data_IF_633031243900
#
_entry.id   IF_633031243900
#
_cell.length_a   1.000
_cell.length_b   1.000
_cell.length_c   1.000
_cell.angle_alpha   90.00
_cell.angle_beta   90.00
_cell.angle_gamma   90.00
#
_symmetry.space_group_name_H-M   'P 1'
#
loop_
_entity.id
_entity.type
_entity.pdbx_description
1 polymer ?
#
# COMPACT_ATOMS: atom_id res chain seq x y z
N UNK A 1 11.52 3.19 25.81
CA UNK A 1 11.61 2.11 25.79
C UNK A 1 12.76 0.86 26.12
N UNK A 2 12.56 -0.16 26.68
CA UNK A 2 13.16 -1.58 27.62
C UNK A 2 14.40 -1.58 27.09
N UNK A 3 15.80 -1.83 27.69
CA UNK A 3 16.70 -2.80 26.78
C UNK A 3 16.36 -4.09 26.05
N UNK A 4 15.18 -4.70 26.33
CA UNK A 4 14.99 -5.48 25.25
C UNK A 4 14.41 -4.72 24.07
N UNK A 5 13.40 -4.06 24.60
CA UNK A 5 12.83 -3.52 22.89
C UNK A 5 13.97 -2.61 22.25
N UNK A 6 15.10 -2.13 22.63
CA UNK A 6 15.99 -1.72 21.77
C UNK A 6 17.34 -2.70 21.34
N UNK A 7 17.02 -4.07 21.63
CA UNK A 7 17.53 -5.08 21.04
C UNK A 7 17.22 -5.64 19.94
N UNK A 8 15.56 -5.45 19.97
CA UNK A 8 15.01 -5.98 18.42
C UNK A 8 14.39 -5.57 17.73
N UNK A 9 14.28 -3.84 18.08
CA UNK A 9 13.23 -2.77 17.66
C UNK A 9 14.51 -2.07 16.86
N UNK A 10 14.66 -1.57 15.85
CA UNK A 10 15.74 -0.43 15.35
C UNK A 10 15.34 0.92 15.67
N UNK A 11 16.66 1.70 16.06
CA UNK A 11 16.37 2.98 16.67
C UNK A 11 15.27 3.66 15.73
N UNK A 12 14.75 3.99 14.09
CA UNK A 12 13.85 4.48 13.57
C UNK A 12 12.72 4.17 13.86
N UNK A 13 12.34 3.05 14.47
CA UNK A 13 10.88 2.42 14.44
C UNK A 13 10.84 2.30 15.87
N UNK A 14 11.64 3.19 16.57
CA UNK A 14 11.09 3.32 18.37
C UNK A 14 11.33 4.53 18.83
N UNK A 15 10.86 4.91 19.88
CA UNK A 15 11.31 6.47 20.57
C UNK A 15 11.09 6.14 22.47
N UNK A 16 11.27 7.53 23.08
CA UNK A 16 10.67 6.98 24.25
C UNK A 16 9.69 6.97 24.64
N UNK A 17 8.58 6.93 23.57
CA UNK A 17 7.10 7.04 24.01
C UNK A 17 6.59 6.03 23.30
N UNK A 18 6.51 5.77 22.10
CA UNK A 18 6.52 4.58 21.19
C UNK A 18 6.87 3.61 20.50
N UNK A 19 6.52 2.48 20.16
CA UNK A 19 7.51 1.48 19.42
C UNK A 19 6.50 0.73 18.50
N UNK A 20 7.29 0.57 17.37
CA UNK A 20 6.56 0.04 15.82
C UNK A 20 6.69 -1.44 16.40
N UNK A 21 5.44 -1.79 15.92
CA UNK A 21 5.35 -3.04 16.41
C UNK A 21 4.93 -4.05 14.99
N UNK A 22 4.49 -3.86 13.94
CA UNK A 22 4.61 -4.37 12.24
C UNK A 22 4.78 -3.08 11.44
N UNK A 23 5.40 -3.71 10.44
CA UNK A 23 5.59 -3.06 9.11
C UNK A 23 4.68 -4.36 7.88
N UNK A 24 4.07 -2.93 7.11
CA UNK A 24 3.50 -3.35 5.51
C UNK A 24 3.87 -2.71 4.51
N UNK A 25 4.22 -3.36 3.39
CA UNK A 25 4.51 -2.50 2.06
C UNK A 25 3.14 -2.55 1.66
N UNK A 26 2.78 -1.00 1.02
CA UNK A 26 1.64 -0.78 -0.13
C UNK A 26 2.47 -0.27 -0.90
N UNK A 27 1.65 -1.75 -2.12
CA UNK A 27 2.48 -2.25 -3.03
C UNK A 27 1.20 -1.86 -4.78
N UNK A 28 1.90 -2.24 -5.55
CA UNK A 28 1.21 -2.30 -6.67
C UNK A 28 0.40 -4.14 -7.20
N UNK A 29 -0.96 -4.06 -7.58
CA UNK A 29 -0.83 -5.25 -7.86
C UNK A 29 -1.59 -5.44 -9.78
N UNK A 30 -1.15 -6.39 -10.26
CA UNK A 30 -1.33 -6.45 -11.64
C UNK A 30 -2.05 -7.85 -12.13
N UNK A 31 -2.73 -7.54 -13.30
CA UNK A 31 -2.97 -8.77 -13.46
C UNK A 31 -1.82 -9.52 -14.68
N UNK A 32 -0.99 -10.39 -14.89
CA UNK A 32 0.08 -10.87 -15.61
C UNK A 32 -0.14 -11.22 -16.99
N UNK A 33 -1.70 -11.56 -17.27
CA UNK A 33 -2.14 -11.76 -18.40
C UNK A 33 -2.45 -10.55 -19.13
N UNK A 34 -3.01 -9.37 -18.70
CA UNK A 34 -3.35 -8.31 -19.62
C UNK A 34 -2.08 -7.03 -19.37
N UNK A 35 -1.12 -6.97 -18.48
CA UNK A 35 0.29 -6.36 -18.19
C UNK A 35 1.22 -6.91 -17.56
N UNK A 36 2.49 -6.19 -18.00
CA UNK A 36 3.48 -6.86 -17.24
C UNK A 36 4.49 -5.28 -16.59
N UNK A 37 4.62 -5.38 -15.48
CA UNK A 37 5.43 -3.96 -15.39
C UNK A 37 6.93 -3.92 -15.33
N UNK A 38 7.57 -3.00 -15.88
CA UNK A 38 9.28 -2.63 -16.29
C UNK A 38 9.40 -3.00 -14.18
N UNK A 39 10.77 -3.28 -14.50
CA UNK A 39 11.29 -3.46 -13.01
C UNK A 39 11.43 -2.20 -12.59
N UNK A 40 11.68 -1.19 -13.19
CA UNK A 40 11.84 0.06 -12.88
C UNK A 40 10.68 1.05 -12.30
N UNK A 41 9.02 0.65 -12.53
CA UNK A 41 8.04 0.85 -12.32
C UNK A 41 7.71 1.76 -11.20
N UNK A 42 7.62 3.06 -10.74
CA UNK A 42 7.21 3.41 -9.79
C UNK A 42 5.43 3.85 -9.32
N UNK A 43 5.24 4.34 -8.12
CA UNK A 43 3.80 5.00 -8.29
C UNK A 43 3.66 6.16 -8.71
N UNK A 44 4.81 6.72 -9.62
CA UNK A 44 4.90 7.79 -10.23
C UNK A 44 4.19 7.74 -11.61
N UNK A 45 4.56 6.72 -11.98
CA UNK A 45 4.10 6.21 -13.17
C UNK A 45 2.34 5.82 -13.58
N UNK A 46 2.11 5.26 -12.40
CA UNK A 46 0.21 5.66 -12.49
C UNK A 46 -0.48 6.06 -12.78
N UNK A 47 0.51 7.73 -12.68
CA UNK A 47 -0.59 9.05 -13.00
C UNK A 47 -0.27 9.12 -14.65
N UNK A 48 0.48 8.68 -15.50
CA UNK A 48 0.75 8.60 -16.85
C UNK A 48 -0.42 8.51 -17.50
N UNK A 49 -1.36 9.32 -18.49
CA UNK A 49 -2.12 8.87 -18.98
C UNK A 49 -2.44 7.64 -19.57
N UNK A 50 -1.72 7.25 -20.40
CA UNK A 50 -1.41 5.41 -20.97
C UNK A 50 -2.21 4.86 -19.87
N UNK A 51 -2.58 5.02 -18.67
CA UNK A 51 -2.96 3.87 -17.91
C UNK A 51 -4.79 4.64 -17.53
N UNK A 52 -4.84 5.34 -18.32
CA UNK A 52 -6.50 6.00 -18.30
C UNK A 52 -7.87 4.73 -18.01
N UNK A 53 -8.24 4.93 -17.28
CA UNK A 53 -9.17 3.92 -17.04
C UNK A 53 -8.69 2.11 -16.51
N UNK A 54 -7.62 2.52 -15.90
CA UNK A 54 -7.10 1.27 -15.57
C UNK A 54 -6.59 1.08 -14.62
N UNK A 55 -6.67 1.90 -13.16
CA UNK A 55 -6.61 1.97 -11.93
C UNK A 55 -7.41 1.57 -11.28
N UNK A 56 -7.32 0.71 -10.46
CA UNK A 56 -7.65 0.83 -8.94
C UNK A 56 -7.48 1.41 -7.40
N UNK A 57 -8.32 1.95 -6.79
CA UNK A 57 -7.88 2.33 -5.43
C UNK A 57 -8.79 2.69 -5.05
N UNK A 58 -8.12 2.34 -3.01
CA UNK A 58 -9.16 2.38 -1.86
C UNK A 58 -9.56 4.24 -1.53
N UNK A 59 -10.61 4.40 -1.28
CA UNK A 59 -10.79 6.24 -0.88
C UNK A 59 -9.51 6.71 -0.14
N UNK A 60 -9.47 8.11 -1.11
CA UNK A 60 -8.52 8.80 -0.26
C UNK A 60 -8.70 9.48 1.70
N UNK A 61 -9.45 8.77 1.79
CA UNK A 61 -10.07 9.09 3.42
C UNK A 61 -9.22 8.11 4.47
N UNK A 62 -9.09 7.37 4.04
CA UNK A 62 -8.22 5.66 3.93
C UNK A 62 -6.45 6.16 4.84
N UNK A 63 -6.60 6.19 5.77
CA UNK A 63 -4.83 6.30 6.47
C UNK A 63 -3.75 5.75 5.80
N UNK A 64 -4.18 4.27 4.48
CA UNK A 64 -3.03 3.85 4.02
C UNK A 64 -2.74 4.71 2.55
N UNK A 65 -4.24 5.53 2.32
CA UNK A 65 -3.54 6.17 0.99
C UNK A 65 -3.15 7.57 1.36
N UNK A 66 -3.33 8.12 2.73
CA UNK A 66 -3.13 9.26 3.34
C UNK A 66 -0.95 9.18 3.50
N UNK A 67 -0.53 7.93 4.28
CA UNK A 67 0.48 7.80 4.36
C UNK A 67 1.20 7.68 3.13
N UNK A 68 0.70 7.19 2.20
CA UNK A 68 1.14 7.03 0.82
C UNK A 68 1.31 8.11 0.34
N UNK A 69 0.44 8.99 0.42
CA UNK A 69 0.42 10.52 -0.38
C UNK A 69 1.95 11.41 0.76
N UNK A 70 1.18 11.00 2.02
CA UNK A 70 2.44 11.67 2.97
C UNK A 70 3.68 11.60 2.35
N UNK A 71 3.81 9.99 2.17
CA UNK A 71 5.40 9.83 1.72
C UNK A 71 5.91 10.57 0.19
N UNK A 72 5.10 10.86 -0.59
CA UNK A 72 4.97 11.35 -1.67
C UNK A 72 5.41 12.66 -1.67
N UNK A 73 4.71 13.41 -0.97
CA UNK A 73 4.81 14.82 -0.15
C UNK A 73 6.35 14.85 0.08
N UNK A 74 6.63 14.18 0.99
CA UNK A 74 8.48 14.05 1.31
C UNK A 74 9.36 13.83 0.04
N UNK A 75 9.08 13.08 -0.41
CA UNK A 75 9.95 13.25 -1.72
C UNK A 75 10.01 13.32 -3.18
N UNK A 76 8.83 14.35 -3.42
CA UNK A 76 8.65 14.84 -4.33
C UNK A 76 8.33 16.63 -4.18
N UNK A 77 8.00 16.47 -3.10
CA UNK A 77 7.07 17.87 -2.94
C UNK A 77 5.48 18.18 -3.08
N UNK A 78 5.00 19.11 -2.51
CA UNK A 78 3.74 19.18 -2.74
C UNK A 78 3.06 19.23 -4.19
N UNK A 79 4.01 20.47 -4.99
CA UNK A 79 3.31 20.72 -6.06
C UNK A 79 3.40 19.64 -6.90
N UNK A 80 4.27 18.69 -6.81
CA UNK A 80 4.42 17.59 -8.13
C UNK A 80 3.73 16.13 -7.47
N UNK A 81 3.21 15.90 -6.54
CA UNK A 81 2.34 14.78 -5.51
C UNK A 81 1.11 15.80 -5.77
N UNK A 82 0.29 16.93 -5.78
CA UNK A 82 -0.74 17.24 -6.44
C UNK A 82 -1.38 17.33 -8.03
N UNK A 83 0.09 17.01 -8.57
CA UNK A 83 -0.27 16.52 -10.03
C UNK A 83 -0.39 15.20 -10.60
N UNK A 84 0.43 14.32 -9.41
CA UNK A 84 0.28 12.67 -9.65
C UNK A 84 -0.90 12.74 -8.96
N UNK A 85 -1.42 12.94 -8.22
CA UNK A 85 -2.83 12.71 -7.81
C UNK A 85 -4.26 13.30 -8.39
N UNK A 86 -3.95 14.65 -9.40
CA UNK A 86 -4.78 14.48 -10.59
C UNK A 86 -4.77 13.52 -11.61
N UNK A 87 -2.99 12.95 -11.94
CA UNK A 87 -3.20 11.82 -12.67
C UNK A 87 -3.89 10.78 -12.64
N UNK A 88 -3.37 9.84 -11.10
CA UNK A 88 -4.16 9.34 -10.35
C UNK A 88 -5.63 9.38 -10.81
N UNK A 89 -6.46 10.67 -10.24
CA UNK A 89 -7.96 10.40 -10.81
C UNK A 89 -8.56 10.40 -11.96
N UNK A 90 -7.81 10.58 -12.94
CA UNK A 90 -7.88 10.90 -14.43
C UNK A 90 -7.82 9.23 -14.99
N UNK A 91 -7.54 8.12 -14.26
CA UNK A 91 -6.80 7.02 -14.51
C UNK A 91 -7.75 5.66 -13.77
N UNK A 92 -8.35 6.26 -12.98
CA UNK A 92 -9.23 5.53 -12.23
C UNK A 92 -10.55 4.54 -13.19
N UNK A 93 -10.30 3.53 -13.17
CA UNK A 93 -11.39 2.26 -14.06
C UNK A 93 -12.66 3.07 -13.22
N UNK A 94 -12.65 3.12 -12.04
CA UNK A 94 -13.88 3.47 -11.45
C UNK A 94 -13.79 4.39 -10.24
N UNK A 95 -14.77 5.23 -9.88
CA UNK A 95 -14.52 5.09 -8.42
C UNK A 95 -14.18 4.98 -7.43
N UNK A 96 -13.29 5.38 -6.29
CA UNK A 96 -12.68 4.41 -5.45
C UNK A 96 -13.68 3.99 -4.10
N UNK A 97 -13.83 2.58 -4.00
CA UNK A 97 -14.88 2.26 -3.26
C UNK A 97 -14.11 0.60 -2.54
N UNK A 98 -14.62 0.35 -1.23
CA UNK A 98 -14.01 -1.14 -0.61
C UNK A 98 -12.77 -0.53 0.15
N UNK A 99 -12.70 -1.87 0.40
CA UNK A 99 -11.15 -2.08 0.58
C UNK A 99 -9.92 -2.82 -0.10
N UNK A 100 -8.91 -3.05 0.88
CA UNK A 100 -7.61 -3.24 -0.54
C UNK A 100 -7.94 -4.53 -1.21
N UNK A 101 -8.84 -5.68 -0.79
CA UNK A 101 -9.14 -7.02 -1.00
C UNK A 101 -10.09 -6.27 -2.22
N UNK A 102 -10.93 -5.43 -2.34
CA UNK A 102 -12.10 -5.12 -3.44
C UNK A 102 -11.31 -4.53 -4.33
N UNK A 103 -9.92 -3.82 -4.23
CA UNK A 103 -8.92 -3.93 -5.47
C UNK A 103 -8.35 -5.11 -6.40
N UNK A 104 -7.93 -5.50 -5.18
CA UNK A 104 -7.43 -6.87 -5.95
C UNK A 104 -8.49 -7.96 -6.79
N UNK A 105 -9.39 -7.60 -6.08
CA UNK A 105 -10.60 -8.84 -6.84
C UNK A 105 -10.93 -7.83 -8.15
N UNK A 106 -11.05 -6.42 -8.21
CA UNK A 106 -11.16 -6.08 -9.55
C UNK A 106 -10.23 -6.15 -10.36
N UNK A 107 -8.77 -6.45 -10.26
CA UNK A 107 -8.40 -6.73 -11.16
C UNK A 107 -8.30 -8.00 -11.54
N UNK A 108 -8.78 -9.24 -10.85
CA UNK A 108 -7.96 -10.01 -10.62
C UNK A 108 -9.46 -10.31 -11.41
N UNK A 109 -11.03 -9.71 -11.68
CA UNK A 109 -11.83 -9.90 -12.65
C UNK A 109 -11.48 -8.93 -14.02
N UNK A 110 -10.56 -8.37 -14.22
CA UNK A 110 -10.16 -7.74 -15.28
C UNK A 110 -11.04 -6.32 -15.29
N UNK A 111 -11.14 -5.76 -14.51
CA UNK A 111 -12.05 -4.83 -14.35
C UNK A 111 -10.65 -3.41 -14.33
N UNK A 112 -9.82 -3.83 -14.07
CA UNK A 112 -8.70 -2.75 -13.92
C UNK A 112 -7.42 -3.58 -14.40
N UNK A 113 -6.16 -2.74 -14.42
CA UNK A 113 -5.24 -3.59 -14.70
C UNK A 113 -4.50 -3.49 -13.48
N UNK A 114 -4.36 -2.58 -12.75
CA UNK A 114 -3.46 -2.40 -12.11
C UNK A 114 -4.46 -1.94 -10.62
N UNK A 115 -3.81 -2.30 -9.42
CA UNK A 115 -4.36 -2.01 -8.03
C UNK A 115 -3.43 -1.48 -6.58
N UNK A 116 -3.27 -0.54 -6.03
CA UNK A 116 -2.75 0.08 -4.81
C UNK A 116 -3.42 -0.27 -3.76
N UNK A 117 -2.49 -1.63 -3.22
CA UNK A 117 -2.95 -2.61 -2.02
C UNK A 117 -1.68 -2.45 -1.38
N UNK A 118 -1.62 -3.10 0.45
CA UNK A 118 -1.16 -3.69 1.35
C UNK A 118 -1.04 -5.17 0.69
N UNK A 119 0.43 -5.67 1.10
CA UNK A 119 0.73 -6.58 1.14
C UNK A 119 0.02 -8.02 1.80
N UNK A 120 -0.03 -7.67 3.48
CA UNK A 120 -1.05 -8.91 3.83
C UNK A 120 -2.38 -9.57 3.18
N UNK A 121 -3.14 -8.20 2.17
CA UNK A 121 -4.79 -8.47 1.78
C UNK A 121 -4.28 -9.77 1.27
N UNK A 122 -3.40 -9.81 -0.11
CA UNK A 122 -3.18 -11.15 -1.46
C UNK A 122 -3.04 -12.14 -0.47
N UNK A 123 -2.12 -11.49 0.88
CA UNK A 123 -1.37 -13.41 1.57
C UNK A 123 -2.46 -13.88 2.38
N UNK A 124 -3.63 -12.93 2.69
CA UNK A 124 -4.84 -13.53 3.44
C UNK A 124 -5.45 -13.67 2.90
N UNK A 125 -5.51 -13.40 1.46
CA UNK A 125 -6.49 -14.35 0.57
C UNK A 125 -6.08 -15.52 0.02
N UNK A 126 -5.10 -15.73 -0.18
CA UNK A 126 -4.26 -16.85 -0.77
C UNK A 126 -4.08 -18.10 0.50
N UNK A 127 -4.24 -17.73 1.78
CA UNK A 127 -4.30 -18.65 2.81
C UNK A 127 -5.42 -19.19 2.75
N UNK A 128 -6.58 -18.93 1.99
CA UNK A 128 -7.83 -19.79 2.20
C UNK A 128 -8.97 -19.00 3.32
N UNK A 129 -8.53 -18.28 4.13
CA UNK A 129 -9.38 -17.58 5.11
C UNK A 129 -10.54 -16.59 4.69
N UNK A 130 -10.44 -16.47 3.27
CA UNK A 130 -11.62 -15.63 2.95
C UNK A 130 -12.59 -15.84 1.87
N UNK A 131 -12.30 -17.74 2.15
CA UNK A 131 -13.10 -18.73 0.85
C UNK A 131 -12.05 -18.78 -0.17
N UNK A 132 -12.91 -19.81 -1.02
CA UNK A 132 -12.37 -20.06 -1.94
C UNK A 132 -12.37 -19.82 -3.42
N UNK A 133 -13.74 -18.53 -3.23
CA UNK A 133 -13.68 -17.81 -4.15
C UNK A 133 -12.86 -16.56 -4.37
N UNK A 134 -12.21 -15.78 -3.27
CA UNK A 134 -11.20 -15.30 -3.17
C UNK A 134 -10.18 -15.38 -3.27
N UNK A 135 -9.31 -16.89 -3.00
CA UNK A 135 -8.03 -17.61 -2.84
C UNK A 135 -8.51 -17.79 -4.49
N UNK A 136 -8.96 -18.45 -5.49
CA UNK A 136 -8.74 -18.52 -6.99
C UNK A 136 -8.52 -17.07 -7.33
N UNK A 137 -9.19 -15.88 -6.73
CA UNK A 137 -9.11 -14.14 -7.50
C UNK A 137 -7.54 -14.23 -7.20
N UNK A 138 -7.10 -14.35 -6.07
CA UNK A 138 -5.35 -14.28 -5.18
C UNK A 138 -4.80 -14.70 -6.60
N UNK A 139 -5.09 -15.80 -6.91
CA UNK A 139 -4.11 -16.58 -8.15
C UNK A 139 -3.98 -15.75 -8.94
N UNK A 140 -4.98 -14.89 -9.77
CA UNK A 140 -4.77 -14.69 -10.93
C UNK A 140 -3.77 -12.94 -11.22
N UNK A 141 -3.49 -12.83 -9.49
CA UNK A 141 -2.80 -11.43 -10.13
C UNK A 141 -1.38 -11.81 -9.14
N UNK A 142 -0.52 -10.65 -10.00
CA UNK A 142 0.71 -10.81 -8.88
C UNK A 142 0.81 -9.51 -8.37
N UNK A 143 1.85 -9.57 -7.23
CA UNK A 143 2.36 -8.39 -6.43
C UNK A 143 3.64 -7.74 -7.40
N UNK A 144 3.86 -6.13 -7.57
CA UNK A 144 4.75 -6.01 -7.81
C UNK A 144 5.28 -4.77 -6.79
N UNK A 145 6.73 -4.60 -6.67
CA UNK A 145 7.29 -3.46 -5.25
C UNK A 145 7.66 -2.10 -6.08
N UNK A 146 7.29 -1.12 -6.52
CA UNK A 146 7.31 0.05 -7.35
C UNK A 146 8.98 0.65 -6.28
N UNK A 147 9.44 1.79 -7.22
CA UNK A 147 10.13 2.74 -6.69
C UNK A 147 11.33 2.09 -6.10
N UNK A 148 11.96 0.30 -6.56
CA UNK A 148 13.30 0.00 -6.20
C UNK A 148 14.44 0.29 -7.01
N UNK A 149 14.36 1.01 -7.82
CA UNK A 149 15.88 2.27 -8.48
C UNK A 149 15.49 3.15 -8.08
N UNK A 150 15.56 3.70 -6.66
CA UNK A 150 15.53 4.78 -5.91
C UNK A 150 14.99 4.43 -4.38
N UNK A 151 13.84 5.33 -4.20
CA UNK A 151 13.60 5.44 -1.87
C UNK A 151 12.87 4.15 -1.75
N UNK A 152 12.95 2.99 -2.78
CA UNK A 152 12.06 1.91 -2.59
C UNK A 152 10.61 1.79 -2.00
N UNK A 153 10.14 0.83 -2.00
CA UNK A 153 8.65 0.59 -1.75
C UNK A 153 8.10 1.37 -0.28
N UNK A 154 7.05 2.18 -0.57
CA UNK A 154 6.60 2.83 1.10
C UNK A 154 6.51 1.52 1.60
N UNK A 155 6.61 2.06 3.23
CA UNK A 155 6.35 1.26 4.33
C UNK A 155 5.26 1.81 5.22
N UNK A 156 4.22 1.04 5.75
CA UNK A 156 3.62 1.45 6.76
C UNK A 156 3.58 0.89 7.64
N UNK A 157 3.59 1.66 8.99
CA UNK A 157 3.91 0.98 10.54
C UNK A 157 3.21 1.74 11.21
N UNK A 158 2.90 -0.02 12.03
CA UNK A 158 1.87 0.59 13.02
C UNK A 158 2.78 -0.18 14.42
N UNK A 159 2.30 0.63 15.49
CA UNK A 159 3.04 1.28 16.73
C UNK A 159 2.21 1.13 17.88
N UNK A 160 2.88 1.15 19.43
CA UNK A 160 1.96 1.33 19.88
C UNK A 160 3.11 2.34 21.43
N UNK A 161 1.94 2.77 22.09
CA UNK A 161 2.63 3.49 22.94
C UNK A 161 1.84 3.60 24.85
N UNK A 162 2.45 3.68 25.50
CA UNK A 162 1.91 4.09 27.10
C UNK A 162 1.44 4.79 27.54
N UNK A 163 0.48 5.01 27.48
CA UNK A 163 -0.58 6.63 27.77
C UNK A 163 0.26 7.02 29.44
N UNK A 164 -0.04 8.53 29.22
CA UNK A 164 0.43 8.94 30.85
C UNK A 164 0.21 8.79 31.86
N UNK A 165 -1.31 8.29 31.57
CA UNK A 165 -2.45 7.86 32.60
C UNK A 165 -2.18 6.48 32.91
N UNK A 166 -1.77 5.51 31.91
CA UNK A 166 -2.21 4.11 31.69
C UNK A 166 -1.99 3.43 33.23
N UNK A 167 -2.88 2.79 33.48
CA UNK A 167 -2.80 1.88 34.94
C UNK A 167 -1.63 0.54 34.68
N UNK A 168 -0.48 -0.02 35.43
CA UNK A 168 0.28 -0.93 35.34
C UNK A 168 1.57 -0.73 34.94
N UNK A 169 1.85 0.93 34.62
CA UNK A 169 2.92 1.09 33.81
C UNK A 169 3.84 0.56 34.96
N UNK A 170 4.58 -0.68 34.54
CA UNK A 170 5.69 -1.07 34.84
C UNK A 170 7.22 -0.61 34.21
#
# INVERSE_FOLDING_TARGET
>A
SSAAIKKVVPANFRSPYWVGIAKRARIIYYNPKTVNPSWNMSYEDLADPKYKGRVVIRKSSNIYNQSLVASLIKNNGEKNTAAWAKGMVNNFARKPTGNDRAQILAVAAGEADWAVANTYYLALMLSGKKGAEQQAAAKKVMPFFPNQDGRGTHMNISGGGILKHAPNKA
#
